data_IF_193087116572
#
_entry.id   IF_193087116572
#
_cell.length_a   1.000
_cell.length_b   1.000
_cell.length_c   1.000
_cell.angle_alpha   90.00
_cell.angle_beta   90.00
_cell.angle_gamma   90.00
#
_symmetry.space_group_name_H-M   'P 1'
#
loop_
_entity.id
_entity.type
_entity.pdbx_description
1 polymer ?
#
# COMPACT_ATOMS: atom_id res chain seq x y z
N UNK A 1 11.71 12.19 31.92
CA UNK A 1 10.69 12.99 30.82
C UNK A 1 9.96 12.29 29.60
N UNK A 2 8.99 13.07 29.54
CA UNK A 2 7.89 12.30 28.68
C UNK A 2 8.43 11.49 27.28
N UNK A 3 8.96 12.11 26.67
CA UNK A 3 9.48 11.40 25.40
C UNK A 3 10.33 10.19 25.77
N UNK A 4 11.06 10.12 26.88
CA UNK A 4 11.52 8.65 26.88
C UNK A 4 10.70 7.40 27.45
N UNK A 5 9.61 8.12 28.39
CA UNK A 5 8.65 7.27 28.75
C UNK A 5 8.18 6.43 27.78
N UNK A 6 7.72 7.30 26.70
CA UNK A 6 6.87 7.44 25.45
C UNK A 6 7.52 5.98 24.59
N UNK A 7 8.84 6.67 24.90
CA UNK A 7 9.83 5.36 23.51
C UNK A 7 9.87 4.15 24.49
N UNK A 8 9.70 3.76 25.20
CA UNK A 8 10.24 2.81 26.57
C UNK A 8 8.91 2.06 26.45
N UNK A 9 7.43 2.78 26.77
CA UNK A 9 6.52 2.33 26.53
C UNK A 9 6.23 1.73 24.85
N UNK A 10 6.40 2.18 23.94
CA UNK A 10 6.59 1.74 22.58
C UNK A 10 7.22 0.07 22.59
N UNK A 11 8.77 0.27 23.19
CA UNK A 11 9.38 -0.73 23.57
C UNK A 11 8.61 -1.86 24.13
N UNK A 12 8.38 -1.43 25.13
CA UNK A 12 7.66 -2.87 25.81
C UNK A 12 6.51 -3.22 24.89
N UNK A 13 5.20 -2.26 24.63
CA UNK A 13 4.62 -3.11 24.08
C UNK A 13 4.26 -3.68 22.78
N UNK A 14 5.25 -3.23 21.94
CA UNK A 14 6.25 -4.22 20.75
C UNK A 14 6.48 -5.75 21.40
N UNK A 15 7.42 -5.67 22.47
CA UNK A 15 7.90 -6.90 23.24
C UNK A 15 6.96 -7.94 23.70
N UNK A 16 5.96 -7.19 23.92
CA UNK A 16 4.83 -7.69 24.63
C UNK A 16 3.66 -8.47 23.82
N UNK A 17 3.46 -7.51 22.60
CA UNK A 17 3.11 -8.09 21.33
C UNK A 17 3.27 -7.76 19.97
N UNK A 18 4.65 -8.26 19.64
CA UNK A 18 4.84 -8.09 18.30
C UNK A 18 4.18 -7.62 16.89
N UNK A 19 2.80 -8.37 17.33
CA UNK A 19 1.02 -7.58 16.41
C UNK A 19 0.78 -6.44 17.12
N UNK A 20 0.92 -5.63 17.61
CA UNK A 20 0.09 -4.82 18.09
C UNK A 20 0.73 -3.13 17.76
N UNK A 21 2.02 -3.47 16.89
CA UNK A 21 2.75 -1.79 16.65
C UNK A 21 3.51 -2.45 15.21
N UNK A 22 3.06 -1.75 14.29
CA UNK A 22 3.86 -2.14 12.81
C UNK A 22 4.85 -1.62 13.17
N UNK A 23 5.89 -2.74 12.37
CA UNK A 23 7.19 -2.29 12.20
C UNK A 23 7.21 -0.71 11.16
N UNK A 24 8.46 -0.41 11.71
CA UNK A 24 9.11 0.58 10.41
C UNK A 24 8.93 -0.04 9.50
N UNK A 25 8.48 0.98 8.27
CA UNK A 25 8.11 0.65 6.75
C UNK A 25 6.84 0.14 6.56
N UNK A 26 5.96 -0.63 7.82
CA UNK A 26 4.88 -0.72 7.38
C UNK A 26 3.71 0.07 8.45
N UNK A 27 2.68 -0.16 8.07
CA UNK A 27 1.15 0.03 8.78
C UNK A 27 0.77 -0.99 8.71
N UNK A 28 -1.06 -0.62 9.93
CA UNK A 28 -1.92 -1.00 9.63
C UNK A 28 -2.35 -0.76 8.87
N UNK A 29 -3.45 -0.98 7.93
CA UNK A 29 -4.37 -0.34 6.95
C UNK A 29 -5.71 -1.39 6.66
N UNK A 30 -7.00 -0.71 6.48
CA UNK A 30 -7.96 -0.90 5.67
C UNK A 30 -7.64 -1.92 4.54
N UNK A 31 -8.02 -3.17 4.33
CA UNK A 31 -7.97 -3.57 3.22
C UNK A 31 -9.22 -4.31 2.41
N UNK A 32 -10.30 -3.84 1.98
CA UNK A 32 -11.65 -4.25 1.60
C UNK A 32 -11.61 -5.18 0.70
N UNK A 33 -10.25 -5.26 -0.63
CA UNK A 33 -10.72 -6.67 -1.79
C UNK A 33 -9.45 -6.61 -1.66
N UNK A 34 -9.22 -8.27 -2.31
CA UNK A 34 -8.00 -9.33 -2.43
C UNK A 34 -8.41 -9.01 -3.40
N UNK A 35 -7.88 -8.97 -5.16
CA UNK A 35 -7.50 -9.58 -6.29
C UNK A 35 -6.83 -11.09 -6.18
N UNK A 36 -7.18 -11.93 -5.94
CA UNK A 36 -7.05 -13.06 -5.87
C UNK A 36 -6.71 -14.01 -6.88
N UNK A 37 -4.83 -13.82 -7.38
CA UNK A 37 -4.77 -14.11 -8.81
C UNK A 37 -4.16 -15.89 -8.73
N UNK A 38 -4.19 -16.34 -10.00
CA UNK A 38 -4.01 -17.85 -10.18
C UNK A 38 -2.85 -17.33 -11.19
N UNK A 39 -1.88 -18.69 -10.74
CA UNK A 39 -0.44 -18.60 -12.26
C UNK A 39 -1.01 -18.26 -13.69
N UNK A 40 -1.78 -18.31 -13.97
CA UNK A 40 -1.99 -17.67 -15.32
C UNK A 40 -2.84 -16.26 -15.73
N UNK A 41 -2.63 -16.01 -14.47
CA UNK A 41 -3.20 -14.32 -14.26
C UNK A 41 -4.46 -13.96 -14.37
N UNK A 42 -5.60 -15.30 -14.19
CA UNK A 42 -7.12 -14.85 -13.80
C UNK A 42 -6.85 -14.54 -12.48
N UNK A 43 -8.01 -13.63 -12.54
CA UNK A 43 -8.69 -12.91 -11.47
C UNK A 43 -9.82 -12.76 -10.58
N UNK A 44 -9.45 -13.38 -9.55
CA UNK A 44 -10.71 -13.30 -8.54
C UNK A 44 -10.92 -12.35 -7.42
N UNK A 45 -11.92 -12.01 -7.50
CA UNK A 45 -12.00 -10.19 -6.02
C UNK A 45 -13.28 -10.70 -5.01
N UNK A 46 -12.20 -11.00 -4.15
CA UNK A 46 -12.56 -11.43 -3.06
C UNK A 46 -12.57 -9.75 -1.90
N UNK A 47 -14.19 -9.76 -1.35
CA UNK A 47 -14.89 -8.75 -0.28
C UNK A 47 -14.01 -9.36 0.95
N UNK A 48 -13.45 -8.82 1.60
CA UNK A 48 -12.76 -8.92 2.81
C UNK A 48 -13.62 -7.62 3.69
N UNK A 49 -14.56 -6.75 3.42
CA UNK A 49 -15.41 -5.60 4.03
C UNK A 49 -16.05 -6.84 5.05
N UNK A 50 -16.10 -6.44 6.35
CA UNK A 50 -16.82 -6.84 7.08
C UNK A 50 -18.50 -6.42 7.48
N UNK A 51 -19.37 -7.46 7.11
CA UNK A 51 -21.15 -7.00 6.92
C UNK A 51 -21.19 -5.94 7.88
N UNK A 52 -21.31 -5.77 8.90
CA UNK A 52 -21.61 -4.72 9.60
C UNK A 52 -20.64 -2.99 9.39
N UNK A 53 -19.40 -2.91 9.03
CA UNK A 53 -18.36 -2.38 8.64
C UNK A 53 -18.24 -2.09 6.70
N UNK A 54 -18.76 -1.10 6.25
CA UNK A 54 -18.48 -0.40 4.67
C UNK A 54 -17.21 -0.52 4.60
N UNK A 55 -16.17 -1.19 5.24
CA UNK A 55 -14.91 -0.58 5.41
C UNK A 55 -14.09 -2.01 5.61
N UNK A 56 -12.80 -2.04 4.81
CA UNK A 56 -12.13 -3.51 4.98
C UNK A 56 -11.36 -3.69 6.54
N UNK A 57 -11.04 -5.63 6.09
CA UNK A 57 -10.34 -5.58 7.86
C UNK A 57 -9.04 -5.17 7.39
N UNK A 58 -8.59 -4.30 8.71
CA UNK A 58 -7.25 -4.34 9.00
C UNK A 58 -6.31 -5.39 8.93
N UNK A 59 -5.43 -5.13 8.02
CA UNK A 59 -3.98 -5.75 8.23
C UNK A 59 -2.75 -4.84 7.61
N UNK A 60 -1.27 -5.62 8.24
CA UNK A 60 -0.52 -5.04 8.12
C UNK A 60 0.25 -4.81 6.14
N UNK A 61 0.71 -3.68 6.16
CA UNK A 61 0.77 -3.37 4.64
C UNK A 61 1.77 -2.40 4.93
N UNK A 62 2.85 -2.51 3.10
CA UNK A 62 3.89 -1.31 3.53
C UNK A 62 2.84 -0.05 3.84
N UNK A 63 4.19 1.32 4.20
CA UNK A 63 3.84 2.03 4.91
C UNK A 63 2.86 2.79 3.16
N UNK A 64 2.18 3.36 4.03
CA UNK A 64 1.49 4.65 2.45
C UNK A 64 2.89 6.08 2.21
N UNK A 65 2.75 5.90 0.96
CA UNK A 65 3.44 7.24 -0.17
C UNK A 65 2.66 8.63 0.77
N UNK A 66 3.55 9.40 1.04
CA UNK A 66 3.56 10.47 1.21
C UNK A 66 2.65 10.98 0.13
N UNK A 67 1.31 11.72 -0.45
CA UNK A 67 0.70 12.27 -1.38
C UNK A 67 0.94 13.68 -0.76
N UNK A 68 0.97 14.36 -1.70
CA UNK A 68 0.66 15.86 -1.48
C UNK A 68 0.99 16.45 -2.96
N UNK A 69 0.11 17.55 -3.04
CA UNK A 69 0.02 18.60 -4.11
C UNK A 69 -0.20 18.24 -5.42
N UNK A 70 0.08 18.43 -6.61
CA UNK A 70 -0.50 18.02 -7.88
C UNK A 70 0.10 16.65 -8.61
N UNK A 71 1.35 16.15 -7.42
CA UNK A 71 2.37 15.55 -7.91
C UNK A 71 1.72 13.88 -7.00
N UNK A 72 0.46 14.40 -6.48
CA UNK A 72 0.48 13.04 -5.87
C UNK A 72 0.17 11.65 -6.15
N UNK A 73 -0.42 12.30 -7.63
CA UNK A 73 -0.72 10.74 -8.76
C UNK A 73 0.49 10.08 -9.24
N UNK A 74 1.74 10.57 -9.13
CA UNK A 74 3.07 9.71 -9.19
C UNK A 74 3.69 8.84 -8.47
N UNK A 75 2.73 8.51 -7.08
CA UNK A 75 3.06 8.13 -5.48
C UNK A 75 2.28 7.34 -5.38
N UNK A 76 2.44 6.46 -6.68
CA UNK A 76 1.20 4.89 -5.96
C UNK A 76 2.06 4.04 -4.77
N UNK A 77 1.02 3.02 -3.73
CA UNK A 77 1.45 2.73 -2.55
C UNK A 77 1.79 1.17 -3.29
N UNK A 78 3.21 0.76 -2.49
CA UNK A 78 4.09 -0.46 -2.83
C UNK A 78 2.55 -1.78 -2.66
N UNK A 79 2.45 -2.37 -3.70
CA UNK A 79 1.40 -3.32 -3.83
C UNK A 79 0.08 -3.31 -3.75
N UNK A 80 -0.24 -2.39 -2.97
CA UNK A 80 -2.15 -1.78 -2.24
C UNK A 80 -1.97 -0.70 -2.78
N UNK A 81 -3.40 -0.05 -3.16
CA UNK A 81 -3.52 1.28 -3.56
C UNK A 81 -5.48 1.37 -3.26
N UNK A 82 -6.38 2.34 -3.69
CA UNK A 82 -7.36 2.27 -4.70
C UNK A 82 -7.52 2.32 -5.38
N UNK A 83 -8.92 2.13 -5.96
CA UNK A 83 -9.09 1.69 -7.13
C UNK A 83 -8.78 2.32 -8.56
N UNK A 84 -8.39 3.63 -8.61
CA UNK A 84 -7.87 4.60 -9.72
C UNK A 84 -6.39 4.08 -9.87
N UNK A 85 -5.72 3.44 -8.98
CA UNK A 85 -4.31 3.35 -8.99
C UNK A 85 -4.25 2.18 -9.62
N UNK A 86 -4.69 0.71 -8.49
CA UNK A 86 -4.59 -0.23 -9.25
C UNK A 86 -5.18 -0.88 -10.42
N UNK A 87 -6.56 -0.77 -10.55
CA UNK A 87 -7.59 -0.77 -11.98
C UNK A 87 -7.69 0.08 -12.89
N UNK A 88 -7.31 1.55 -12.56
CA UNK A 88 -7.36 2.49 -13.87
C UNK A 88 -8.47 2.97 -13.82
N UNK A 89 -9.70 2.28 -12.84
CA UNK A 89 -10.82 3.28 -13.02
C UNK A 89 -11.47 4.42 -11.68
N UNK A 90 -12.24 4.68 -12.01
CA UNK A 90 -12.71 6.20 -11.34
C UNK A 90 -13.80 5.83 -10.28
N UNK A 91 -13.73 6.49 -9.15
CA UNK A 91 -14.94 6.46 -7.81
C UNK A 91 -16.17 6.97 -8.37
N UNK A 92 -17.22 5.96 -7.72
CA UNK A 92 -18.42 6.73 -8.01
C UNK A 92 -19.13 7.21 -6.65
N UNK A 93 -20.40 8.18 -7.08
CA UNK A 93 -21.19 8.50 -6.17
C UNK A 93 -22.09 7.44 -5.50
N UNK A 94 -22.52 7.77 -4.44
CA UNK A 94 -23.55 6.80 -3.75
C UNK A 94 -24.51 6.65 -4.68
N UNK A 95 -24.96 7.91 -5.68
CA UNK A 95 -25.77 8.12 -6.77
C UNK A 95 -25.40 7.26 -8.18
N UNK A 96 -24.37 6.73 -8.02
CA UNK A 96 -23.91 5.89 -9.67
C UNK A 96 -22.79 6.27 -10.24
N UNK A 97 -23.29 8.23 -9.79
CA UNK A 97 -22.42 9.03 -11.10
C UNK A 97 -20.72 8.86 -10.42
N UNK A 98 -20.21 9.50 -11.61
CA UNK A 98 -18.50 9.43 -11.25
C UNK A 98 -18.05 10.50 -10.78
N UNK A 99 -17.16 10.17 -9.52
CA UNK A 99 -16.59 11.71 -8.69
C UNK A 99 -15.93 12.49 -9.76
N UNK A 100 -16.50 13.68 -9.67
CA UNK A 100 -16.02 15.21 -10.70
C UNK A 100 -14.71 15.11 -10.17
N UNK A 101 -13.98 14.57 -8.90
CA UNK A 101 -12.74 15.14 -8.27
C UNK A 101 -11.74 14.07 -8.86
N UNK A 102 -12.30 12.89 -9.37
CA UNK A 102 -11.47 11.73 -10.18
C UNK A 102 -11.55 12.07 -11.38
N UNK A 103 -11.13 12.61 -12.34
CA UNK A 103 -11.19 13.19 -13.51
C UNK A 103 -10.30 11.91 -14.58
N UNK A 104 -11.06 11.06 -15.99
CA UNK A 104 -10.29 10.37 -16.60
C UNK A 104 -8.81 10.25 -16.75
N UNK A 105 -8.20 11.09 -16.85
CA UNK A 105 -6.53 11.57 -17.51
C UNK A 105 -5.91 11.86 -15.92
N UNK A 106 -6.52 12.08 -15.00
CA UNK A 106 -5.95 11.63 -13.68
C UNK A 106 -5.80 10.03 -13.39
N UNK A 107 -6.79 9.71 -13.92
CA UNK A 107 -6.69 8.67 -12.97
C UNK A 107 -5.67 7.40 -14.17
N UNK A 108 -6.01 8.22 -15.39
CA UNK A 108 -5.23 6.72 -16.04
C UNK A 108 -3.52 7.32 -15.74
N UNK A 109 -3.43 8.08 -15.48
CA UNK A 109 -2.15 8.88 -14.91
C UNK A 109 -1.77 7.97 -13.51
N UNK A 110 -2.54 7.94 -12.78
CA UNK A 110 -2.16 7.48 -11.60
C UNK A 110 -2.14 5.78 -11.91
N UNK A 111 -2.68 4.94 -12.44
CA UNK A 111 -2.71 3.56 -13.12
C UNK A 111 -1.36 3.59 -13.68
N UNK A 112 -1.34 4.57 -15.10
CA UNK A 112 0.30 4.53 -15.00
C UNK A 112 1.59 4.42 -14.29
N UNK A 113 1.49 5.24 -13.17
CA UNK A 113 2.15 5.17 -12.49
C UNK A 113 2.37 3.90 -11.30
N UNK A 114 1.27 3.63 -11.42
CA UNK A 114 1.29 2.20 -10.24
C UNK A 114 1.92 1.28 -11.23
N UNK A 115 1.60 0.95 -12.31
CA UNK A 115 2.33 0.19 -13.64
C UNK A 115 3.28 0.12 -13.58
N UNK A 116 4.02 1.47 -13.91
CA UNK A 116 5.25 1.73 -13.99
C UNK A 116 6.40 1.43 -13.09
N UNK A 117 5.69 1.63 -11.62
CA UNK A 117 6.30 0.97 -10.53
C UNK A 117 6.23 -0.32 -10.53
N UNK A 118 5.44 -1.21 -10.76
CA UNK A 118 5.32 -2.38 -10.77
C UNK A 118 6.46 -3.39 -11.86
N UNK A 119 6.76 -2.68 -13.35
CA UNK A 119 7.48 -2.97 -13.58
C UNK A 119 8.72 -3.24 -13.56
N UNK A 120 9.62 -1.72 -12.95
CA UNK A 120 10.55 -1.68 -11.72
C UNK A 120 11.15 -2.89 -10.79
N UNK A 121 9.61 -3.11 -10.10
CA UNK A 121 9.76 -4.07 -9.18
C UNK A 121 9.84 -5.44 -9.91
N UNK A 122 9.34 -5.32 -10.57
CA UNK A 122 9.39 -6.96 -11.66
C UNK A 122 11.07 -7.15 -12.19
N UNK A 123 11.82 -6.14 -12.70
CA UNK A 123 13.24 -6.23 -13.02
C UNK A 123 14.23 -6.53 -11.70
N UNK A 124 13.56 -5.60 -10.43
CA UNK A 124 14.16 -6.00 -9.56
C UNK A 124 14.35 -6.94 -8.83
N UNK A 125 12.89 -8.36 -8.74
CA UNK A 125 12.43 -9.46 -7.82
C UNK A 125 12.22 -9.88 -9.33
N UNK A 126 13.27 -10.40 -9.76
CA UNK A 126 12.66 -11.40 -11.49
C UNK A 126 11.70 -12.87 -10.68
N UNK A 127 11.92 -13.38 -9.83
CA UNK A 127 11.48 -14.64 -9.03
C UNK A 127 10.25 -14.05 -8.28
N UNK A 128 9.68 -13.34 -7.95
CA UNK A 128 8.33 -13.34 -7.45
C UNK A 128 7.31 -13.82 -8.31
N UNK A 129 6.68 -14.71 -7.75
CA UNK A 129 5.58 -15.29 -8.35
C UNK A 129 4.57 -14.49 -7.86
N UNK A 130 4.46 -13.61 -6.95
CA UNK A 130 3.23 -12.79 -7.10
C UNK A 130 3.12 -11.64 -8.07
N UNK A 131 4.67 -10.88 -8.40
CA UNK A 131 4.81 -10.16 -9.62
C UNK A 131 4.19 -10.56 -10.68
N UNK A 132 5.34 -12.01 -10.59
CA UNK A 132 4.34 -12.57 -12.30
C UNK A 132 3.17 -12.91 -12.56
N UNK A 133 2.65 -13.27 -11.09
CA UNK A 133 0.84 -13.15 -11.63
C UNK A 133 0.53 -12.18 -11.83
N UNK A 134 0.76 -10.51 -11.23
CA UNK A 134 -0.09 -9.49 -11.09
C UNK A 134 0.50 -8.86 -12.76
N UNK A 135 1.80 -9.62 -13.45
CA UNK A 135 2.00 -8.80 -14.29
C UNK A 135 1.19 -9.60 -15.59
N UNK A 136 0.84 -10.92 -15.59
CA UNK A 136 -0.36 -11.64 -16.47
C UNK A 136 -1.97 -11.02 -16.15
N UNK A 137 -2.39 -10.89 -14.99
CA UNK A 137 -2.98 -9.99 -14.83
C UNK A 137 -3.53 -9.29 -15.78
N UNK A 138 -2.43 -8.13 -15.34
CA UNK A 138 -2.43 -6.98 -16.52
C UNK A 138 -2.36 -6.86 -17.88
N UNK A 139 -1.58 -8.19 -17.79
CA UNK A 139 -1.90 -8.58 -19.61
C UNK A 139 -3.16 -9.27 -20.16
N UNK A 140 -4.03 -9.77 -19.56
CA UNK A 140 -5.31 -10.37 -19.41
C UNK A 140 -5.93 -9.48 -19.45
N UNK A 141 -5.77 -7.98 -19.27
CA UNK A 141 -6.88 -6.80 -19.65
C UNK A 141 -7.38 -6.46 -18.04
N UNK A 142 -6.90 -6.86 -16.93
CA UNK A 142 -6.76 -6.19 -15.85
C UNK A 142 -8.28 -6.70 -15.25
N UNK A 143 -8.65 -5.08 -14.86
CA UNK A 143 -10.13 -5.00 -14.46
C UNK A 143 -10.94 -5.58 -15.14
N UNK A 144 -10.97 -5.81 -16.92
CA UNK A 144 -12.31 -6.68 -17.56
C UNK A 144 -12.56 -8.23 -17.11
N UNK A 145 -10.90 -8.89 -16.75
CA UNK A 145 -10.93 -9.80 -16.64
C UNK A 145 -11.25 -10.37 -15.05
N UNK A 146 -11.81 -9.32 -13.93
CA UNK A 146 -11.87 -9.83 -12.81
C UNK A 146 -13.12 -10.67 -12.73
N UNK A 147 -13.44 -11.70 -12.17
CA UNK A 147 -14.56 -12.33 -11.43
C UNK A 147 -15.01 -12.02 -9.77
N UNK A 148 -16.29 -12.35 -9.51
CA UNK A 148 -17.05 -12.26 -10.13
C UNK A 148 -17.28 -10.83 -10.68
N UNK A 149 -18.46 -10.46 -12.00
CA UNK A 149 -18.92 -9.34 -12.39
C UNK A 149 -20.08 -8.67 -11.54
N UNK A 150 -20.36 -9.17 -10.27
CA UNK A 150 -21.43 -8.45 -9.20
C UNK A 150 -20.59 -7.72 -8.48
N UNK A 151 -19.37 -8.51 -7.88
CA UNK A 151 -18.63 -8.04 -6.93
C UNK A 151 -17.41 -6.68 -7.77
N UNK A 152 -17.20 -6.39 -8.97
CA UNK A 152 -16.79 -5.32 -9.65
C UNK A 152 -17.55 -3.93 -9.40
N UNK A 153 -18.85 -4.29 -9.50
CA UNK A 153 -19.68 -2.98 -9.02
C UNK A 153 -19.70 -2.52 -7.44
N UNK A 154 -19.05 -3.15 -6.31
CA UNK A 154 -18.83 -2.67 -5.17
C UNK A 154 -17.35 -2.07 -4.58
N UNK A 155 -16.72 -2.30 -5.91
CA UNK A 155 -15.62 -1.94 -6.00
C UNK A 155 -15.59 -0.13 -6.52
N UNK A 156 -17.37 0.59 -7.01
CA UNK A 156 -16.89 1.84 -7.48
C UNK A 156 -17.58 2.08 -6.04
N UNK A 157 -18.30 1.75 -5.22
CA UNK A 157 -19.10 2.16 -4.54
C UNK A 157 -18.21 3.10 -3.09
N UNK A 158 -17.01 2.93 -3.29
CA UNK A 158 -16.40 3.54 -1.85
C UNK A 158 -15.46 4.78 -2.05
N UNK A 159 -15.31 5.89 -1.02
CA UNK A 159 -13.84 6.59 -0.77
C UNK A 159 -13.46 5.49 0.27
N UNK A 160 -12.25 5.66 -0.04
CA UNK A 160 -11.16 4.37 0.88
C UNK A 160 -11.19 3.18 0.99
N UNK A 161 -11.93 2.71 0.07
CA UNK A 161 -11.56 1.19 -0.13
C UNK A 161 -10.21 1.12 -1.07
N UNK A 162 -9.76 0.59 -0.25
CA UNK A 162 -8.19 -0.20 -0.57
C UNK A 162 -8.25 -1.71 -0.97
N UNK A 163 -7.56 -2.13 -2.28
CA UNK A 163 -7.02 -3.37 -2.67
C UNK A 163 -5.96 -3.70 -2.78
N UNK A 164 -5.36 -4.85 -2.36
CA UNK A 164 -4.53 -5.27 -2.53
C UNK A 164 -4.03 -6.61 -3.41
N UNK A 165 -3.00 -7.63 -4.06
CA UNK A 165 -2.88 -8.60 -4.61
C UNK A 165 -2.77 -10.03 -3.71
N UNK A 166 -2.90 -11.41 -3.82
CA UNK A 166 -2.87 -12.51 -3.50
C UNK A 166 -2.57 -13.74 -4.08
N UNK A 167 -2.06 -14.64 -4.36
CA UNK A 167 -2.02 -15.52 -5.11
C UNK A 167 -2.71 -16.63 -4.70
N UNK A 168 -3.46 -17.22 -5.57
CA UNK A 168 -4.45 -18.36 -5.17
C UNK A 168 -3.85 -19.55 -4.25
N UNK A 169 -2.66 -19.77 -4.78
CA UNK A 169 -1.48 -20.74 -4.22
C UNK A 169 -1.08 -20.20 -3.08
N UNK A 170 -1.22 -19.12 -2.21
CA UNK A 170 -0.80 -18.26 -1.31
C UNK A 170 -1.51 -18.15 -0.22
N UNK A 171 -1.45 -18.45 0.98
CA UNK A 171 -1.97 -17.75 2.24
C UNK A 171 -1.67 -16.27 2.94
N UNK A 172 -0.45 -16.06 2.02
CA UNK A 172 -0.68 -14.26 2.23
C UNK A 172 -0.56 -13.86 1.35
N UNK A 173 -0.70 -12.33 1.32
CA UNK A 173 -1.30 -11.32 0.39
C UNK A 173 0.57 -11.45 -0.54
N UNK A 174 0.23 -10.70 -1.33
CA UNK A 174 2.01 -10.63 -2.63
C UNK A 174 2.37 -9.84 -1.88
N UNK A 175 1.58 -8.43 -0.85
CA UNK A 175 2.67 -7.53 -0.23
C UNK A 175 3.67 -8.13 0.96
N UNK A 176 3.31 -9.35 1.47
CA UNK A 176 4.00 -10.14 2.20
C UNK A 176 5.47 -11.21 1.63
N UNK A 177 5.46 -11.25 0.56
CA UNK A 177 6.32 -11.72 -0.01
C UNK A 177 7.93 -10.99 0.65
N UNK A 178 9.11 -11.97 0.61
CA UNK A 178 9.91 -11.53 1.52
C UNK A 178 10.84 -10.28 1.02
N UNK A 179 10.99 -10.06 -0.39
CA UNK A 179 11.38 -9.40 -0.94
C UNK A 179 10.83 -7.70 -0.48
N UNK A 180 9.55 -7.43 -0.03
CA UNK A 180 8.79 -6.11 0.03
C UNK A 180 9.44 -5.83 1.48
N UNK A 181 10.14 -6.98 2.35
CA UNK A 181 10.37 -6.03 3.84
C UNK A 181 11.55 -6.10 3.47
N UNK A 182 12.32 -6.17 1.99
CA UNK A 182 14.06 -5.40 2.10
C UNK A 182 13.87 -3.90 1.49
N UNK A 183 12.52 -4.18 0.60
CA UNK A 183 12.03 -3.00 -0.02
C UNK A 183 11.05 -1.57 1.03
N UNK A 184 10.96 -2.19 1.64
CA UNK A 184 10.54 -1.32 3.19
C UNK A 184 11.93 -0.98 3.74
N UNK A 185 12.49 -1.67 3.78
CA UNK A 185 13.90 -1.06 5.01
C UNK A 185 15.05 -0.47 4.07
N UNK A 186 15.04 -0.34 2.92
CA UNK A 186 15.77 0.07 1.62
C UNK A 186 15.62 1.63 1.54
N UNK A 187 14.03 1.67 1.25
CA UNK A 187 13.08 3.35 1.42
C UNK A 187 13.52 4.37 2.90
N UNK A 188 13.68 3.75 4.01
CA UNK A 188 13.88 3.75 5.42
C UNK A 188 15.54 4.28 5.22
N UNK A 189 16.60 3.58 4.44
CA UNK A 189 18.05 4.33 4.38
C UNK A 189 18.36 5.39 3.59
N UNK A 190 17.55 5.22 2.63
CA UNK A 190 17.33 6.01 1.47
C UNK A 190 16.48 7.82 2.48
N UNK A 191 15.45 7.75 3.27
CA UNK A 191 15.03 8.49 4.04
C UNK A 191 15.92 9.25 5.03
N UNK A 192 17.02 8.47 5.32
CA UNK A 192 17.76 8.89 5.97
C UNK A 192 19.10 9.24 6.00
N UNK A 193 19.37 9.19 4.57
CA UNK A 193 20.45 9.66 3.73
C UNK A 193 19.85 11.27 3.34
N UNK A 194 18.64 11.55 2.94
CA UNK A 194 18.23 12.95 3.50
C UNK A 194 18.84 13.92 4.27
N UNK A 195 19.86 13.80 4.80
CA UNK A 195 20.38 14.22 6.32
C UNK A 195 21.00 15.57 6.00
N UNK A 196 20.24 16.66 6.63
CA UNK A 196 20.37 18.14 6.52
C UNK A 196 21.91 18.12 7.58
N UNK A 197 22.88 19.05 6.99
CA UNK A 197 23.89 19.04 7.50
C UNK A 197 23.89 19.52 9.45
N UNK A 198 22.57 19.70 9.80
CA UNK A 198 22.49 20.49 10.85
C UNK A 198 22.00 18.97 11.82
N UNK A 199 23.10 19.36 13.05
CA UNK A 199 23.41 18.05 13.94
C UNK A 199 22.77 18.60 15.13
N UNK A 200 21.68 18.16 15.92
CA UNK A 200 20.94 18.15 17.21
C UNK A 200 20.95 17.05 18.13
N UNK A 201 20.66 17.65 19.35
CA UNK A 201 20.51 16.56 20.37
C UNK A 201 19.31 15.64 20.01
N UNK A 202 19.87 14.67 20.57
CA UNK A 202 18.20 14.00 20.70
C UNK A 202 17.76 13.50 21.92
N UNK A 203 16.32 14.45 22.33
CA UNK A 203 15.81 14.70 23.59
C UNK A 203 15.36 12.87 23.83
N UNK A 204 15.67 11.62 23.29
CA UNK A 204 15.09 10.86 23.92
C UNK A 204 16.30 9.89 24.19
N UNK A 205 17.70 10.03 23.49
CA UNK A 205 18.59 9.18 23.89
C UNK A 205 20.39 9.86 24.69
N UNK A 206 19.70 11.13 24.49
CA UNK A 206 20.88 12.34 24.61
C UNK A 206 21.94 12.29 23.44
N UNK A 207 21.53 11.57 22.46
CA UNK A 207 23.08 11.19 21.73
C UNK A 207 22.63 12.36 20.36
N UNK A 208 23.79 13.38 20.52
CA UNK A 208 23.97 14.22 18.78
C UNK A 208 24.06 13.56 17.87
N UNK A 209 23.36 13.91 16.66
CA UNK A 209 23.53 13.73 15.16
C UNK A 209 23.01 14.61 14.98
N UNK A 210 23.02 13.67 13.17
CA UNK A 210 21.99 14.91 12.05
C UNK A 210 20.95 14.78 12.25
N UNK A 211 20.09 15.81 12.15
CA UNK A 211 18.28 16.10 12.03
C UNK A 211 17.77 15.45 10.55
N UNK A 212 16.77 14.67 10.75
CA UNK A 212 16.38 13.59 9.85
C UNK A 212 15.44 15.30 8.93
N UNK A 213 15.55 15.59 7.54
CA UNK A 213 15.32 16.73 7.05
C UNK A 213 13.57 16.35 6.79
N UNK A 214 13.30 15.02 6.24
CA UNK A 214 11.71 14.47 6.64
C UNK A 214 11.58 13.27 7.60
N UNK A 215 10.49 13.33 8.22
CA UNK A 215 10.31 12.26 9.16
C UNK A 215 8.86 11.46 8.42
N UNK A 216 8.57 10.00 8.60
CA UNK A 216 7.30 9.16 8.13
C UNK A 216 6.63 9.66 8.68
N UNK A 217 5.13 9.57 7.83
CA UNK A 217 4.03 9.78 8.64
C UNK A 217 3.89 8.86 9.53
N UNK A 218 3.45 9.28 10.46
CA UNK A 218 3.00 8.89 11.76
C UNK A 218 1.77 8.24 11.11
N UNK A 219 1.15 6.85 11.53
CA UNK A 219 0.36 6.32 11.15
C UNK A 219 -0.70 6.10 12.51
#
# INVERSE_FOLDING_TARGET
>A
MILQALSDYYERKRAANPASVAPTGWEYREIAFFIELGEDGEAVLVDRRSPDRKRGEPMLVPAAEIRAGNDAWKRPNLLWDHIGFVLGWRKQKPDGTPDPADKPEKVARQHQAFRERLLALLDAHPHSPGLAAIRRFYERGGWAGIQPAELREALHSGQGLNLTFKLQSSVDPVCHEFWVTQECQHDEAETQEGQSTNVGHCLVTGRTGAIARLHPKIS
#
